data_IF_707654574043
#
_entry.id   IF_707654574043
#
_cell.length_a   1.000
_cell.length_b   1.000
_cell.length_c   1.000
_cell.angle_alpha   90.00
_cell.angle_beta   90.00
_cell.angle_gamma   90.00
#
_symmetry.space_group_name_H-M   'P 1'
#
loop_
_entity.id
_entity.type
_entity.pdbx_description
1 polymer ?
#
# COMPACT_ATOMS: atom_id res chain seq x y z
N UNK A 1 -16.29 3.11 4.13
CA UNK A 1 -14.67 3.36 4.00
C UNK A 1 -13.85 3.14 2.37
N UNK A 2 -14.63 4.50 1.66
CA UNK A 2 -14.03 4.28 0.23
C UNK A 2 -14.09 6.05 0.49
N UNK A 3 -13.55 7.01 -0.75
CA UNK A 3 -13.22 8.28 -1.14
C UNK A 3 -14.27 8.40 -1.64
N UNK A 4 -15.14 9.19 -1.73
CA UNK A 4 -16.51 9.37 -2.24
C UNK A 4 -16.14 10.25 -3.76
N UNK A 5 -14.65 10.61 -4.08
CA UNK A 5 -14.64 10.94 -5.42
C UNK A 5 -12.98 10.21 -5.90
N UNK A 6 -12.80 9.06 -4.92
CA UNK A 6 -11.43 8.50 -5.87
C UNK A 6 -11.99 6.94 -5.51
N UNK A 7 -11.44 5.65 -6.49
CA UNK A 7 -11.80 4.49 -6.82
C UNK A 7 -11.67 3.87 -5.67
N UNK A 8 -10.31 4.34 -5.10
CA UNK A 8 -9.78 3.30 -3.82
C UNK A 8 -10.37 3.67 -2.35
N UNK A 9 -10.07 3.29 -1.33
CA UNK A 9 -10.88 2.65 -0.04
C UNK A 9 -9.73 4.38 0.57
N UNK A 10 -10.15 4.05 1.56
CA UNK A 10 -9.42 5.15 2.97
C UNK A 10 -8.55 4.54 3.77
N UNK A 11 -7.57 5.08 3.78
CA UNK A 11 -6.27 4.45 5.41
C UNK A 11 -6.94 3.91 5.91
N UNK A 12 -8.38 4.34 6.46
CA UNK A 12 -9.38 3.70 7.49
C UNK A 12 -9.93 2.21 6.80
N UNK A 13 -10.90 2.16 5.92
CA UNK A 13 -10.69 1.38 4.88
C UNK A 13 -9.86 -0.04 5.08
N UNK A 14 -8.28 0.56 4.69
CA UNK A 14 -7.39 -0.33 4.74
C UNK A 14 -6.87 -0.86 6.23
N UNK A 15 -7.40 0.19 7.13
CA UNK A 15 -7.02 -0.68 8.44
C UNK A 15 -8.27 -1.41 8.78
N UNK A 16 -8.82 -1.57 8.31
CA UNK A 16 -10.22 -2.99 8.21
C UNK A 16 -10.20 -3.46 7.76
N UNK A 17 -9.34 -3.72 6.58
CA UNK A 17 -8.85 -4.90 6.10
C UNK A 17 -7.22 -5.51 6.48
N UNK A 18 -6.44 -5.04 7.34
CA UNK A 18 -5.20 -5.25 7.84
C UNK A 18 -6.37 -6.17 9.04
N UNK A 19 -6.97 -5.59 9.99
CA UNK A 19 -7.40 -6.37 11.26
C UNK A 19 -8.57 -7.56 10.73
N UNK A 20 -8.76 -7.65 9.52
CA UNK A 20 -9.53 -9.36 8.52
C UNK A 20 -8.32 -9.62 8.35
N UNK A 21 -7.62 -9.21 8.01
CA UNK A 21 -5.52 -10.27 8.10
C UNK A 21 -4.99 -10.39 9.34
N UNK A 22 -5.11 -10.01 10.20
CA UNK A 22 -4.67 -10.11 11.37
C UNK A 22 -5.46 -11.55 12.55
N UNK A 23 -7.18 -11.61 11.66
CA UNK A 23 -7.60 -12.40 12.85
C UNK A 23 -7.60 -14.17 11.15
N UNK A 24 -7.24 -13.72 10.16
CA UNK A 24 -7.09 -14.77 9.35
C UNK A 24 -5.72 -15.67 9.37
N UNK A 25 -4.45 -14.46 10.27
CA UNK A 25 -3.54 -14.91 10.37
C UNK A 25 -3.13 -15.82 12.21
N UNK A 26 -4.76 -15.03 12.68
CA UNK A 26 -3.88 -15.62 13.91
C UNK A 26 -3.18 -14.69 15.02
N UNK A 27 -3.20 -13.30 14.56
CA UNK A 27 -2.17 -12.40 15.46
C UNK A 27 -3.57 -11.08 16.26
N UNK A 28 -2.65 -10.51 16.61
CA UNK A 28 -3.38 -9.49 17.44
C UNK A 28 -3.29 -8.63 16.82
N UNK A 29 -4.31 -7.24 16.10
CA UNK A 29 -4.18 -6.53 15.22
C UNK A 29 -3.64 -5.23 16.53
N UNK A 30 -2.64 -4.13 15.78
CA UNK A 30 -2.98 -2.93 16.64
C UNK A 30 -4.35 -1.85 16.64
N UNK A 31 -4.07 -1.62 17.66
CA UNK A 31 -5.50 -0.43 18.35
C UNK A 31 -5.16 0.71 17.07
N UNK A 32 -6.30 1.18 16.36
CA UNK A 32 -6.16 2.14 15.76
C UNK A 32 -5.68 3.69 16.36
N UNK A 33 -6.18 3.66 17.65
CA UNK A 33 -5.10 4.76 18.38
C UNK A 33 -3.72 4.60 18.78
N UNK A 34 -2.99 3.91 18.42
CA UNK A 34 -1.83 3.03 18.20
C UNK A 34 -0.69 4.68 17.61
N UNK A 35 -1.78 4.19 16.34
CA UNK A 35 -1.05 4.98 14.73
C UNK A 35 -0.43 6.44 15.35
N UNK A 36 -0.14 6.93 14.65
CA UNK A 36 0.10 8.79 14.67
C UNK A 36 -0.57 8.56 12.76
N UNK A 37 -1.05 10.38 12.71
CA UNK A 37 -1.94 10.42 11.80
C UNK A 37 -1.60 11.64 11.05
N UNK A 38 -1.41 11.48 9.84
CA UNK A 38 -1.23 12.74 8.98
C UNK A 38 -3.01 12.71 8.10
N UNK A 39 -2.67 13.99 7.77
CA UNK A 39 -3.89 14.35 7.15
C UNK A 39 -4.04 15.36 5.53
N UNK A 40 -4.12 15.06 4.52
CA UNK A 40 -3.30 15.98 2.99
C UNK A 40 -4.93 16.43 3.03
N UNK A 41 -5.00 17.30 3.21
CA UNK A 41 -6.67 17.84 2.42
C UNK A 41 -7.12 18.21 1.18
N UNK A 42 -7.55 18.45 0.88
CA UNK A 42 -7.89 18.91 -0.77
C UNK A 42 -7.70 18.11 -2.19
N UNK A 43 -8.01 16.58 -1.60
CA UNK A 43 -7.53 15.18 -2.83
C UNK A 43 -9.02 15.46 -3.59
N UNK A 44 -8.60 15.67 -4.89
CA UNK A 44 -9.83 15.75 -6.07
C UNK A 44 -9.34 13.84 -7.06
N UNK A 45 -9.65 13.27 -6.33
CA UNK A 45 -9.46 11.76 -6.67
C UNK A 45 -10.00 11.52 -8.48
N UNK A 46 -9.70 10.15 -8.73
CA UNK A 46 -10.13 9.95 -10.01
C UNK A 46 -11.67 10.33 -10.55
N UNK A 47 -12.71 9.76 -9.85
CA UNK A 47 -14.18 10.38 -10.44
C UNK A 47 -13.86 11.89 -10.56
N UNK A 48 -13.42 12.69 -9.85
CA UNK A 48 -13.34 13.83 -10.31
C UNK A 48 -13.14 14.73 -12.13
N UNK A 49 -12.32 13.70 -11.99
CA UNK A 49 -11.48 13.80 -13.35
C UNK A 49 -12.55 13.14 -14.49
N UNK A 50 -12.64 11.96 -13.91
CA UNK A 50 -13.72 11.24 -15.14
C UNK A 50 -14.99 11.62 -15.31
N UNK A 51 -15.17 12.66 -14.37
CA UNK A 51 -16.70 12.81 -14.09
C UNK A 51 -16.59 14.50 -15.43
N UNK A 52 -15.71 14.92 -15.59
CA UNK A 52 -15.24 16.10 -16.45
C UNK A 52 -15.51 17.42 -15.19
N UNK A 53 -14.73 17.09 -14.26
CA UNK A 53 -14.44 18.06 -13.07
C UNK A 53 -15.73 18.98 -12.50
N UNK A 54 -16.89 18.59 -11.90
CA UNK A 54 -17.80 19.27 -11.47
C UNK A 54 -17.59 19.85 -10.67
N UNK A 55 -17.80 21.34 -10.51
CA UNK A 55 -17.84 22.26 -9.48
C UNK A 55 -18.29 21.56 -7.56
N UNK A 56 -19.67 20.35 -7.86
CA UNK A 56 -19.69 19.73 -6.49
C UNK A 56 -18.87 19.50 -5.87
N UNK A 57 -17.70 18.55 -6.58
CA UNK A 57 -16.61 17.83 -6.23
C UNK A 57 -15.27 19.12 -5.83
N UNK A 58 -15.31 19.86 -6.96
CA UNK A 58 -14.12 20.69 -6.29
C UNK A 58 -14.40 21.40 -5.29
N UNK A 59 -15.66 21.69 -4.85
CA UNK A 59 -15.76 22.39 -3.91
C UNK A 59 -16.49 21.72 -2.29
N UNK A 60 -16.19 20.70 -2.70
CA UNK A 60 -16.11 19.01 -1.51
C UNK A 60 -15.09 18.60 -1.78
N UNK A 61 -13.34 18.26 -2.10
CA UNK A 61 -12.44 17.36 -1.94
C UNK A 61 -12.29 16.21 -0.54
N UNK A 62 -12.05 15.57 -0.87
CA UNK A 62 -11.96 14.29 -0.12
C UNK A 62 -10.20 14.75 0.91
N UNK A 63 -10.59 14.06 1.96
CA UNK A 63 -8.96 14.12 3.15
C UNK A 63 -8.42 12.75 2.64
N UNK A 64 -7.44 12.86 2.35
CA UNK A 64 -6.44 11.41 2.25
C UNK A 64 -5.92 11.80 3.83
N UNK A 65 -6.31 10.56 4.68
CA UNK A 65 -5.76 10.20 6.40
C UNK A 65 -4.96 9.20 5.95
N UNK A 66 -3.86 9.22 6.45
CA UNK A 66 -2.66 8.05 6.34
C UNK A 66 -2.33 7.56 7.85
N UNK A 67 -1.75 6.41 8.14
CA UNK A 67 -1.79 6.14 9.36
C UNK A 67 -0.04 5.62 9.19
N UNK A 68 0.76 6.25 10.10
CA UNK A 68 2.39 5.90 10.03
C UNK A 68 2.34 4.61 10.77
N UNK A 69 3.33 3.96 10.76
CA UNK A 69 3.89 2.51 11.25
C UNK A 69 3.98 3.02 12.93
N UNK A 70 3.82 2.28 13.69
CA UNK A 70 3.95 2.42 15.22
C UNK A 70 5.72 2.29 15.24
N UNK A 71 6.53 1.60 14.68
CA UNK A 71 8.04 1.65 14.74
C UNK A 71 8.58 3.24 13.90
N UNK A 72 8.88 3.75 14.45
CA UNK A 72 9.59 4.86 13.91
C UNK A 72 11.08 4.64 13.53
N UNK A 73 11.94 3.09 13.37
CA UNK A 73 12.75 2.75 13.21
C UNK A 73 12.98 2.12 11.52
N UNK A 74 11.41 2.10 11.20
CA UNK A 74 11.37 0.94 9.73
C UNK A 74 11.61 2.00 8.80
N UNK A 75 12.79 1.17 7.96
CA UNK A 75 13.21 2.01 6.45
C UNK A 75 12.74 1.51 5.33
N UNK A 76 11.99 2.35 4.18
CA UNK A 76 12.03 2.21 3.17
C UNK A 76 12.81 2.06 1.96
N UNK A 77 12.94 1.28 0.88
CA UNK A 77 13.73 1.62 -0.69
C UNK A 77 12.21 1.11 -1.19
N UNK A 78 12.99 0.97 -2.43
CA UNK A 78 12.25 1.16 -3.58
C UNK A 78 12.67 1.41 -4.57
N UNK A 79 12.65 0.55 -5.86
CA UNK A 79 12.59 0.62 -7.22
C UNK A 79 12.81 -0.37 -8.78
N UNK A 80 13.15 -0.50 -9.38
CA UNK A 80 12.43 -1.46 -10.47
C UNK A 80 13.01 -3.11 -9.77
N UNK A 81 13.37 -3.42 -9.01
CA UNK A 81 13.95 -4.79 -8.86
C UNK A 81 14.95 -4.43 -7.52
N UNK A 82 15.66 -5.36 -6.73
CA UNK A 82 16.09 -5.46 -5.69
C UNK A 82 17.58 -4.93 -5.70
N UNK A 83 18.38 -4.73 -7.12
CA UNK A 83 19.47 -4.39 -7.32
C UNK A 83 19.20 -3.13 -7.70
N UNK A 84 18.33 -2.53 -7.75
CA UNK A 84 17.95 -0.75 -8.11
C UNK A 84 17.20 -0.30 -6.94
N UNK A 85 17.39 0.03 -5.74
CA UNK A 85 16.98 0.71 -4.94
C UNK A 85 17.11 2.42 -4.35
N UNK A 86 16.27 3.04 -4.09
CA UNK A 86 16.49 4.60 -3.96
C UNK A 86 15.56 4.77 -2.36
N UNK A 87 16.29 4.96 -1.55
CA UNK A 87 15.37 5.44 0.01
C UNK A 87 13.72 5.99 0.03
N UNK A 88 13.28 5.70 0.53
CA UNK A 88 11.91 6.19 0.55
C UNK A 88 11.20 6.33 1.82
N UNK A 89 9.92 6.56 1.56
CA UNK A 89 9.37 7.11 2.85
C UNK A 89 8.07 6.00 2.81
N UNK A 90 7.59 5.32 4.16
CA UNK A 90 6.30 4.28 3.94
C UNK A 90 5.04 5.46 3.79
N UNK A 91 4.76 6.59 4.85
CA UNK A 91 4.08 7.83 4.81
C UNK A 91 4.93 8.66 3.87
N UNK A 92 4.73 8.98 2.85
CA UNK A 92 5.09 10.72 2.33
C UNK A 92 4.57 11.78 2.70
N UNK A 93 4.49 12.77 2.62
CA UNK A 93 4.48 14.16 3.28
C UNK A 93 4.16 14.78 1.71
N UNK A 94 2.69 14.53 1.55
CA UNK A 94 1.77 15.24 0.32
C UNK A 94 0.99 16.49 0.49
N UNK A 95 1.23 17.18 1.75
CA UNK A 95 0.75 18.23 2.19
C UNK A 95 0.83 19.29 0.67
N UNK A 96 2.20 19.47 0.17
CA UNK A 96 1.96 20.64 -0.85
C UNK A 96 2.09 19.87 -2.52
N UNK A 97 1.54 18.82 -2.21
CA UNK A 97 1.04 18.05 -3.85
C UNK A 97 -0.08 18.49 -3.66
N UNK A 98 -0.36 18.56 -5.25
CA UNK A 98 -1.21 18.73 -6.24
C UNK A 98 -2.64 17.82 -6.38
N UNK A 99 -3.56 18.74 -6.13
CA UNK A 99 -5.00 17.70 -5.63
C UNK A 99 -5.25 16.41 -6.11
N UNK A 100 -4.73 15.55 -7.44
CA UNK A 100 -4.99 14.71 -7.37
C UNK A 100 -3.86 13.59 -7.33
N UNK A 101 -2.81 14.19 -6.23
CA UNK A 101 -1.60 13.08 -6.40
C UNK A 101 -1.30 12.59 -4.26
N UNK A 102 -2.36 13.46 -3.56
CA UNK A 102 -2.11 13.12 -2.06
C UNK A 102 -2.34 11.87 -1.72
N UNK A 103 -3.28 10.85 -2.22
CA UNK A 103 -2.76 9.11 -2.55
C UNK A 103 -1.50 8.56 -2.62
N UNK A 104 -0.80 9.15 -2.90
CA UNK A 104 1.02 9.13 -3.43
C UNK A 104 1.55 8.86 -2.14
N UNK A 105 0.50 9.35 -0.53
CA UNK A 105 1.25 9.67 0.22
C UNK A 105 1.55 8.27 0.68
N UNK A 106 1.03 6.86 0.57
CA UNK A 106 1.64 5.64 0.83
C UNK A 106 2.21 4.89 0.07
N UNK A 107 3.25 4.52 0.82
CA UNK A 107 4.68 3.85 -0.13
C UNK A 107 4.47 4.50 -1.14
N UNK A 108 4.85 5.59 -1.71
CA UNK A 108 5.31 6.82 -2.59
C UNK A 108 4.20 5.92 -3.78
N UNK A 109 3.24 5.71 -3.80
CA UNK A 109 3.02 4.72 -4.75
C UNK A 109 3.06 3.95 -5.67
N UNK A 110 3.21 3.47 -6.68
CA UNK A 110 3.12 2.44 -7.52
C UNK A 110 4.22 2.22 -7.70
N UNK A 111 5.37 1.53 -7.19
CA UNK A 111 6.78 0.62 -7.42
C UNK A 111 6.30 -0.53 -7.88
N UNK A 112 7.39 -0.52 -8.90
CA UNK A 112 7.35 -2.66 -9.32
C UNK A 112 8.04 -2.82 -8.11
N UNK A 113 9.05 -2.83 -7.25
CA UNK A 113 9.54 -3.33 -5.83
C UNK A 113 9.36 -1.97 -5.01
N UNK A 114 9.60 -2.79 -3.74
CA UNK A 114 9.32 -2.18 -2.27
C UNK A 114 10.22 -2.96 -1.31
N UNK A 115 10.83 -2.40 -0.58
CA UNK A 115 11.38 -3.32 0.68
C UNK A 115 11.31 -2.34 1.85
N UNK A 116 10.83 -2.85 3.05
CA UNK A 116 10.38 -2.35 4.05
C UNK A 116 10.76 -2.75 5.44
N UNK A 117 12.05 -2.84 5.93
CA UNK A 117 12.88 -3.05 7.35
C UNK A 117 12.28 -2.67 8.43
N UNK A 118 12.01 -3.71 9.33
CA UNK A 118 11.41 -3.17 10.77
C UNK A 118 13.10 -3.41 11.87
N UNK A 119 13.42 -2.52 12.27
CA UNK A 119 14.87 -3.21 13.36
C UNK A 119 13.86 -3.43 14.29
N UNK A 120 12.93 -2.52 15.08
CA UNK A 120 12.78 -3.00 16.11
C UNK A 120 11.90 -4.85 16.27
N UNK A 121 11.73 -5.31 15.27
CA UNK A 121 11.73 -7.14 15.25
C UNK A 121 13.19 -7.97 15.13
N UNK A 122 12.97 -8.76 15.01
CA UNK A 122 14.62 -9.61 15.64
C UNK A 122 14.08 -10.89 15.04
N UNK A 123 12.80 -11.44 14.74
CA UNK A 123 12.36 -12.72 14.92
C UNK A 123 12.12 -13.60 13.61
N UNK A 124 12.85 -12.39 12.02
CA UNK A 124 13.35 -13.52 10.97
C UNK A 124 11.99 -13.43 9.95
N UNK A 125 10.56 -12.72 10.64
CA UNK A 125 9.24 -12.74 10.06
C UNK A 125 9.67 -11.79 8.61
N UNK A 126 8.85 -12.20 7.62
CA UNK A 126 8.60 -11.68 6.37
C UNK A 126 7.64 -12.12 5.56
N UNK A 127 6.93 -11.03 4.93
CA UNK A 127 5.96 -11.10 4.07
C UNK A 127 6.27 -10.49 2.51
N UNK A 128 5.56 -11.50 1.63
CA UNK A 128 5.47 -10.40 0.24
C UNK A 128 4.22 -9.81 -0.18
N UNK A 129 3.56 -8.56 0.03
CA UNK A 129 2.39 -8.18 -0.32
C UNK A 129 2.42 -8.33 -2.01
N UNK A 130 1.73 -8.70 -2.62
CA UNK A 130 1.69 -9.04 -4.36
C UNK A 130 0.60 -7.73 -4.19
N UNK A 131 0.62 -6.91 -5.21
CA UNK A 131 -0.42 -6.01 -5.10
C UNK A 131 -0.72 -5.35 -6.38
N UNK A 132 -1.75 -4.73 -6.42
CA UNK A 132 -2.25 -3.12 -7.11
C UNK A 132 -2.16 -2.36 -6.51
N UNK A 133 -2.50 -0.47 -6.81
CA UNK A 133 -2.68 0.47 -5.97
C UNK A 133 -3.33 -0.10 -4.50
N UNK A 134 -4.28 -0.55 -4.60
CA UNK A 134 -5.22 -0.98 -3.12
C UNK A 134 -4.18 -1.05 -2.14
N UNK A 135 -3.02 -1.85 -2.47
CA UNK A 135 -2.57 -2.66 -1.42
C UNK A 135 -1.52 -1.64 -1.01
N UNK A 136 -1.59 -0.16 -1.61
CA UNK A 136 -0.28 0.88 -0.93
C UNK A 136 -0.38 1.25 0.25
N UNK A 137 -2.17 1.42 0.47
CA UNK A 137 -2.57 2.06 1.88
C UNK A 137 -2.52 1.22 2.95
N UNK A 138 -2.76 -0.58 2.57
CA UNK A 138 -2.79 -1.46 3.74
C UNK A 138 -1.34 -2.12 4.11
N UNK A 139 -0.05 -1.50 3.29
CA UNK A 139 1.23 -1.62 3.67
C UNK A 139 2.03 -1.31 4.53
N UNK A 140 1.26 -0.04 5.42
CA UNK A 140 2.13 0.39 6.30
C UNK A 140 1.52 -0.20 7.58
N UNK A 141 0.55 -0.37 7.64
CA UNK A 141 0.15 -1.50 8.85
C UNK A 141 0.59 -2.94 9.08
N UNK A 142 1.26 -3.49 7.85
CA UNK A 142 1.93 -4.82 7.92
C UNK A 142 3.22 -4.50 8.44
N UNK A 143 3.87 -3.36 8.91
CA UNK A 143 5.46 -3.03 8.72
C UNK A 143 5.75 -3.45 10.77
N UNK A 144 4.86 -3.57 11.72
CA UNK A 144 4.75 -3.43 12.99
C UNK A 144 4.55 -5.53 13.02
N UNK A 145 4.34 -5.60 12.69
CA UNK A 145 4.19 -7.16 12.43
C UNK A 145 5.01 -8.51 11.70
N UNK A 146 5.98 -7.51 10.95
CA UNK A 146 6.99 -8.24 10.34
C UNK A 146 8.50 -7.69 9.84
N UNK A 147 9.63 -8.40 10.55
CA UNK A 147 10.93 -7.42 10.32
C UNK A 147 11.02 -7.22 8.84
N UNK A 148 10.63 -7.78 7.53
CA UNK A 148 10.60 -7.55 6.40
C UNK A 148 9.70 -7.80 5.52
N UNK A 149 9.06 -6.38 5.32
CA UNK A 149 7.72 -6.63 4.52
C UNK A 149 8.29 -6.44 2.80
N UNK A 150 8.28 -7.07 2.01
CA UNK A 150 8.48 -7.10 0.15
C UNK A 150 7.36 -6.25 -0.39
N UNK A 151 7.11 -5.52 -1.38
CA UNK A 151 6.10 -5.17 -2.17
C UNK A 151 6.39 -5.57 -3.75
N UNK A 152 5.29 -6.29 -3.92
CA UNK A 152 5.43 -6.44 -5.88
C UNK A 152 4.19 -6.30 -6.26
N UNK A 153 4.03 -4.88 -7.40
CA UNK A 153 3.27 -4.69 -7.79
C UNK A 153 3.52 -5.34 -9.28
N UNK A 154 2.36 -6.51 -9.59
CA UNK A 154 2.66 -7.31 -10.17
C UNK A 154 2.02 -6.25 -11.71
N UNK A 155 1.66 -5.66 -11.75
CA UNK A 155 1.58 -4.71 -13.32
C UNK A 155 2.91 -4.35 -13.48
N UNK A 156 4.05 -3.80 -12.59
CA UNK A 156 5.10 -3.31 -13.34
C UNK A 156 5.92 -4.42 -13.36
N UNK A 157 6.13 -5.30 -12.38
CA UNK A 157 7.94 -6.25 -11.95
C UNK A 157 7.55 -7.14 -12.99
N UNK A 158 8.74 -7.74 -12.69
CA UNK A 158 9.12 -8.76 -14.20
C UNK A 158 9.70 -10.20 -14.02
N UNK A 159 10.13 -9.97 -12.45
CA UNK A 159 10.20 -11.60 -11.63
C UNK A 159 9.28 -12.70 -11.61
N UNK A 160 9.72 -13.65 -11.04
CA UNK A 160 8.75 -14.65 -10.31
C UNK A 160 8.51 -14.12 -8.60
N UNK A 161 7.14 -13.96 -8.67
CA UNK A 161 6.98 -13.87 -6.77
C UNK A 161 6.88 -15.70 -6.45
N UNK A 162 7.25 -16.36 -7.08
CA UNK A 162 7.02 -17.48 -6.33
C UNK A 162 8.98 -17.58 -5.91
N UNK A 163 9.49 -17.43 -7.31
CA UNK A 163 10.44 -17.53 -6.99
C UNK A 163 11.52 -16.79 -5.97
N UNK A 164 11.15 -15.70 -6.29
CA UNK A 164 11.38 -14.04 -5.46
C UNK A 164 11.01 -14.81 -4.00
N UNK A 165 10.17 -14.98 -3.26
CA UNK A 165 9.54 -15.89 -2.14
C UNK A 165 10.26 -17.35 -1.73
N UNK A 166 10.56 -17.83 -2.44
CA UNK A 166 11.83 -19.24 -2.24
C UNK A 166 13.16 -18.34 -1.74
N UNK A 167 13.34 -17.54 -2.87
CA UNK A 167 15.13 -17.43 -2.49
C UNK A 167 15.24 -16.37 -1.20
N UNK A 168 14.01 -15.58 -0.60
CA UNK A 168 14.08 -14.81 -0.12
C UNK A 168 13.74 -15.27 1.40
N UNK A 169 13.15 -16.86 1.36
CA UNK A 169 12.58 -17.68 2.47
C UNK A 169 11.49 -16.35 3.33
N UNK A 170 10.53 -16.35 2.49
CA UNK A 170 9.46 -15.28 3.13
C UNK A 170 8.68 -16.33 3.64
N UNK A 171 7.93 -16.00 5.05
CA UNK A 171 7.10 -16.78 5.51
C UNK A 171 5.18 -16.40 5.07
N UNK A 172 5.28 -15.77 4.36
CA UNK A 172 3.91 -15.19 4.08
C UNK A 172 3.83 -14.62 2.76
N UNK A 173 2.41 -15.24 1.22
CA UNK A 173 2.41 -14.48 0.36
C UNK A 173 1.11 -13.85 0.69
N UNK A 174 1.26 -12.59 0.47
CA UNK A 174 -0.49 -12.05 0.70
C UNK A 174 -0.78 -11.23 -0.44
N UNK A 175 -1.95 -11.75 -0.97
CA UNK A 175 -1.97 -11.00 -2.26
C UNK A 175 -3.42 -9.63 -2.39
N UNK A 176 -3.15 -8.88 -2.32
CA UNK A 176 -4.20 -7.32 -1.77
C UNK A 176 -4.76 -6.71 -3.13
N UNK A 177 -5.56 -7.20 -3.98
CA UNK A 177 -6.35 -6.74 -4.98
C UNK A 177 -7.48 -5.90 -4.66
N UNK A 178 -8.65 -5.43 -5.39
CA UNK A 178 -9.49 -4.58 -5.54
C UNK A 178 -10.37 -5.71 -6.56
N UNK A 179 -12.01 -5.80 -6.61
CA UNK A 179 -12.35 -6.37 -7.15
C UNK A 179 -12.65 -6.06 -8.29
N UNK A 180 -12.21 -5.08 -8.67
CA UNK A 180 -12.51 -4.72 -10.36
C UNK A 180 -11.35 -5.18 -11.02
N UNK A 181 -10.13 -5.50 -10.18
CA UNK A 181 -9.04 -5.81 -11.03
C UNK A 181 -8.82 -7.83 -11.06
N UNK A 182 -9.60 -8.19 -10.17
CA UNK A 182 -9.39 -9.62 -9.78
C UNK A 182 -11.03 -9.69 -11.17
N UNK A 183 -11.79 -9.35 -11.78
CA UNK A 183 -12.55 -9.38 -12.84
C UNK A 183 -11.69 -9.07 -14.05
N UNK A 184 -10.45 -8.38 -14.08
CA UNK A 184 -10.57 -7.38 -15.04
C UNK A 184 -9.52 -9.01 -15.89
N UNK A 185 -9.71 -9.24 -17.46
CA UNK A 185 -8.82 -9.97 -18.24
C UNK A 185 -7.19 -9.52 -18.00
N UNK A 186 -7.03 -8.19 -18.07
CA UNK A 186 -5.48 -7.60 -17.84
C UNK A 186 -4.88 -7.72 -16.78
N UNK A 187 -5.78 -7.03 -15.74
CA UNK A 187 -5.26 -7.27 -14.38
C UNK A 187 -4.49 -8.67 -13.99
N UNK A 188 -5.50 -9.49 -14.22
CA UNK A 188 -4.94 -11.37 -14.02
C UNK A 188 -4.37 -11.97 -15.14
N UNK A 189 -4.14 -10.92 -16.52
CA UNK A 189 -3.11 -11.70 -17.39
C UNK A 189 -2.05 -11.56 -16.57
N UNK A 190 -1.51 -10.01 -16.13
CA UNK A 190 -0.31 -9.24 -15.33
C UNK A 190 0.27 -10.23 -13.98
N UNK A 191 -1.16 -10.61 -13.17
CA UNK A 191 -0.93 -11.31 -11.61
C UNK A 191 -0.37 -12.78 -12.35
N UNK A 192 -0.48 -13.45 -13.51
CA UNK A 192 -0.53 -14.32 -14.17
C UNK A 192 1.35 -14.37 -14.51
N UNK A 193 1.44 -13.33 -15.19
CA UNK A 193 2.71 -13.07 -15.49
C UNK A 193 3.59 -13.21 -14.19
N UNK A 194 4.33 -13.19 -12.85
CA UNK A 194 4.74 -13.04 -12.11
C UNK A 194 4.96 -14.03 -11.53
N UNK A 195 4.13 -15.44 -11.85
CA UNK A 195 4.06 -16.40 -10.64
C UNK A 195 5.27 -17.51 -11.16
#
# INVERSE_FOLDING_TARGET
>A
CALPIYHHWTGLGAYYAYREFCGAKGVTPHALSEYEVSQYDGFLGSFYNDGGKPDAMKNNPDVVTAYHPISTEARMQYGKSDSDLTAGKIIYDESEASAGLKYGAFIMGDNPYTVISNPDLSDGSSCVVVKESFGNAFVPFLVDHYQTVYVIDYRYYSGSVVDFAKTNKVTDVIFVNNLSAIRGSYQMGKLAGVK
#
